data_IF_814422381162
#
_entry.id   IF_814422381162
#
_cell.length_a   1.000
_cell.length_b   1.000
_cell.length_c   1.000
_cell.angle_alpha   90.00
_cell.angle_beta   90.00
_cell.angle_gamma   90.00
#
_symmetry.space_group_name_H-M   'P 1'
#
loop_
_entity.id
_entity.type
_entity.pdbx_description
1 polymer ?
#
# COMPACT_ATOMS: atom_id res chain seq x y z
N UNK A 1 -16.98 87.29 -3.22
CA UNK A 1 -17.51 86.74 -4.52
C UNK A 1 -17.25 86.17 -4.93
N UNK A 2 -17.74 85.00 -5.20
CA UNK A 2 -17.41 83.52 -6.13
C UNK A 2 -16.82 82.33 -5.55
N UNK A 3 -18.04 81.68 -5.09
CA UNK A 3 -18.19 80.25 -4.40
C UNK A 3 -17.35 79.34 -5.99
N UNK A 4 -16.67 78.16 -5.54
CA UNK A 4 -16.75 77.21 -6.48
C UNK A 4 -16.39 75.86 -5.65
N UNK A 5 -17.37 75.37 -6.44
CA UNK A 5 -17.77 73.66 -5.57
C UNK A 5 -16.31 72.86 -5.79
N UNK A 6 -16.37 72.10 -4.92
CA UNK A 6 -15.00 70.81 -5.12
C UNK A 6 -16.49 69.95 -4.63
N UNK A 7 -17.24 68.83 -5.16
CA UNK A 7 -18.01 67.59 -4.83
C UNK A 7 -17.69 66.39 -5.99
N UNK A 8 -17.17 65.12 -5.12
CA UNK A 8 -17.42 63.92 -5.44
C UNK A 8 -16.00 63.19 -6.55
N UNK A 9 -14.99 63.19 -6.04
CA UNK A 9 -14.29 61.81 -6.90
C UNK A 9 -14.00 60.84 -5.40
N UNK A 10 -14.87 60.71 -4.57
CA UNK A 10 -14.32 59.48 -3.68
C UNK A 10 -14.93 58.28 -3.39
N UNK A 11 -15.78 57.30 -4.33
CA UNK A 11 -16.60 56.41 -4.14
C UNK A 11 -16.45 55.19 -5.16
N UNK A 12 -15.23 54.99 -5.69
CA UNK A 12 -15.24 54.38 -6.99
C UNK A 12 -14.19 52.96 -6.39
N UNK A 13 -13.39 53.15 -5.36
CA UNK A 13 -11.86 52.29 -5.09
C UNK A 13 -12.18 51.18 -4.32
N UNK A 14 -13.29 50.88 -3.66
CA UNK A 14 -13.61 50.34 -2.02
C UNK A 14 -14.51 49.09 -2.60
N UNK A 15 -14.62 48.57 -4.16
CA UNK A 15 -15.56 47.49 -4.50
C UNK A 15 -14.42 46.45 -5.38
N UNK A 16 -12.93 46.88 -5.72
CA UNK A 16 -12.44 46.19 -6.83
C UNK A 16 -11.16 45.07 -5.55
N UNK A 17 -11.45 45.78 -4.39
CA UNK A 17 -10.29 45.13 -4.14
C UNK A 17 -10.55 43.84 -2.93
N UNK A 18 -12.03 43.71 -2.91
CA UNK A 18 -12.96 43.00 -2.36
C UNK A 18 -12.90 40.72 -2.55
N UNK A 19 -12.81 41.33 -4.14
CA UNK A 19 -12.96 40.23 -5.05
C UNK A 19 -11.29 39.37 -5.61
N UNK A 20 -10.24 39.89 -5.41
CA UNK A 20 -8.89 39.19 -5.43
C UNK A 20 -8.74 38.74 -4.03
N UNK A 21 -8.95 38.91 -2.70
CA UNK A 21 -8.58 37.90 -1.63
C UNK A 21 -9.64 36.56 -1.62
N UNK A 22 -10.49 36.18 -2.47
CA UNK A 22 -11.26 35.20 -2.43
C UNK A 22 -10.80 34.55 -3.73
N UNK A 23 -9.70 34.66 -4.43
CA UNK A 23 -9.03 33.29 -5.36
C UNK A 23 -7.93 33.33 -5.35
N UNK A 24 -7.00 33.69 -4.00
CA UNK A 24 -5.97 33.22 -3.67
C UNK A 24 -6.08 31.73 -2.43
N UNK A 25 -6.81 31.69 -1.89
CA UNK A 25 -6.97 30.58 -1.04
C UNK A 25 -7.88 29.43 -1.21
N UNK A 26 -7.45 29.32 -2.67
CA UNK A 26 -8.00 27.39 -2.92
C UNK A 26 -6.38 26.85 -2.87
N UNK A 27 -5.90 26.97 -2.32
CA UNK A 27 -5.22 25.84 -1.16
C UNK A 27 -5.02 24.75 -2.21
N UNK A 28 -4.36 24.79 -2.36
CA UNK A 28 -3.29 23.94 -3.02
C UNK A 28 -3.25 22.62 -1.96
N UNK A 29 -4.40 21.60 -1.23
CA UNK A 29 -4.75 20.57 -0.50
C UNK A 29 -3.15 19.92 -1.20
N UNK A 30 -2.04 19.67 -0.57
CA UNK A 30 -1.32 18.44 -0.80
C UNK A 30 -1.63 17.10 -0.20
N UNK A 31 -2.11 16.81 -1.82
CA UNK A 31 -2.91 15.91 -1.06
C UNK A 31 -1.77 14.46 -0.55
N UNK A 32 -2.36 14.57 0.83
CA UNK A 32 -0.69 13.86 1.77
C UNK A 32 -1.50 11.79 1.93
N UNK A 33 -0.08 11.62 1.25
CA UNK A 33 0.35 10.26 0.63
C UNK A 33 -0.17 9.44 1.79
N UNK A 34 -0.19 8.97 1.58
CA UNK A 34 -0.75 7.55 2.63
C UNK A 34 0.19 6.78 2.87
N UNK A 35 0.26 6.42 4.41
CA UNK A 35 1.39 5.24 4.59
C UNK A 35 0.18 3.91 4.73
N UNK A 36 1.47 2.54 4.99
CA UNK A 36 0.93 1.38 5.60
C UNK A 36 0.42 1.64 6.87
N UNK A 37 1.08 2.08 7.41
CA UNK A 37 0.65 1.99 9.48
C UNK A 37 -0.67 2.52 9.65
N UNK A 38 -1.43 3.39 8.87
CA UNK A 38 -2.65 3.57 8.87
C UNK A 38 -3.73 1.69 9.47
N UNK A 39 -3.18 1.27 8.60
CA UNK A 39 -4.25 -0.32 8.42
C UNK A 39 -4.10 -1.13 9.77
N UNK A 40 -5.06 -1.90 9.93
CA UNK A 40 -5.36 -3.12 10.77
C UNK A 40 -6.20 -4.10 10.19
N UNK A 41 -5.37 -5.50 10.14
CA UNK A 41 -6.26 -6.53 9.49
C UNK A 41 -6.48 -8.02 10.40
N UNK A 42 -6.69 -8.87 9.82
CA UNK A 42 -7.04 -10.12 10.89
C UNK A 42 -5.87 -10.75 10.27
N UNK A 43 -5.32 -11.72 11.06
CA UNK A 43 -4.35 -12.90 10.57
C UNK A 43 -5.00 -14.06 10.36
N UNK A 44 -4.48 -15.35 9.29
CA UNK A 44 -5.47 -16.58 9.26
C UNK A 44 -6.26 -16.67 10.79
N UNK A 45 -5.39 -17.06 11.70
CA UNK A 45 -6.01 -16.97 13.01
C UNK A 45 -7.04 -16.02 13.93
N UNK A 46 -7.55 -15.11 12.66
CA UNK A 46 -8.59 -13.87 13.46
C UNK A 46 -7.76 -13.25 14.38
N UNK A 47 -6.48 -13.29 14.59
CA UNK A 47 -5.68 -12.25 15.57
C UNK A 47 -5.83 -10.71 14.51
N UNK A 48 -5.74 -9.60 15.89
CA UNK A 48 -5.31 -8.51 15.70
C UNK A 48 -3.99 -8.20 14.97
N UNK A 49 -3.76 -7.70 13.93
CA UNK A 49 -2.55 -7.41 13.24
C UNK A 49 -2.89 -6.10 12.96
N UNK A 50 -1.45 -5.35 13.71
CA UNK A 50 -1.75 -3.48 13.36
C UNK A 50 -0.31 -3.71 12.68
N UNK A 51 -0.61 -2.44 11.58
CA UNK A 51 0.79 -2.51 10.78
C UNK A 51 1.79 -1.61 11.53
N UNK A 52 1.09 -0.53 12.18
CA UNK A 52 2.04 0.80 12.86
C UNK A 52 2.96 -0.08 13.63
N UNK A 53 2.94 -1.55 14.16
CA UNK A 53 3.99 -1.86 14.65
C UNK A 53 5.23 -2.35 13.97
N UNK A 54 5.13 -2.24 12.93
CA UNK A 54 5.89 -2.36 11.81
C UNK A 54 6.98 -1.07 11.64
N UNK A 55 6.79 -0.05 12.24
CA UNK A 55 7.70 1.25 11.43
C UNK A 55 8.65 0.91 11.96
N UNK A 56 9.66 1.76 10.98
CA UNK A 56 11.00 1.29 10.70
C UNK A 56 11.22 0.02 10.30
N UNK A 57 10.68 -0.54 9.76
CA UNK A 57 11.03 -2.09 8.50
C UNK A 57 10.70 -1.84 7.34
N UNK A 58 11.63 -2.55 6.27
CA UNK A 58 11.07 -2.62 5.09
C UNK A 58 9.78 -4.13 4.85
N UNK A 59 8.89 -3.66 4.53
CA UNK A 59 7.92 -4.17 4.58
C UNK A 59 7.74 -4.96 3.07
N UNK A 60 7.42 -6.50 3.13
CA UNK A 60 7.24 -6.65 1.24
C UNK A 60 5.68 -7.46 2.10
N UNK A 61 4.84 -6.90 1.00
CA UNK A 61 3.22 -7.16 0.62
C UNK A 61 3.21 -8.24 -0.20
N UNK A 62 2.65 -9.39 -0.12
CA UNK A 62 2.39 -10.62 -0.90
C UNK A 62 1.40 -10.83 -0.97
N UNK A 63 0.69 -11.00 -2.47
CA UNK A 63 -0.63 -12.00 -2.61
C UNK A 63 -0.41 -12.82 -2.54
N UNK A 64 -1.05 -14.56 -2.03
CA UNK A 64 -0.88 -15.94 -2.06
C UNK A 64 -1.64 -16.56 -2.51
N UNK A 65 -1.23 -17.94 -3.10
CA UNK A 65 -2.50 -19.08 -3.32
C UNK A 65 -1.78 -20.19 -3.03
N UNK A 66 -3.10 -21.25 -2.86
CA UNK A 66 -2.05 -22.57 -2.35
C UNK A 66 -2.19 -23.32 -3.70
N UNK A 67 -2.98 -23.23 -4.48
CA UNK A 67 -3.12 -24.29 -5.95
C UNK A 67 -2.59 -23.12 -7.03
N UNK A 68 -1.80 -22.73 -7.39
CA UNK A 68 -0.78 -21.43 -8.40
C UNK A 68 0.67 -22.39 -8.69
N UNK A 69 0.83 -22.17 -10.04
CA UNK A 69 2.31 -22.61 -10.73
C UNK A 69 3.06 -22.04 -10.30
N UNK A 70 2.87 -20.59 -9.30
CA UNK A 70 4.14 -19.81 -8.38
C UNK A 70 4.00 -19.99 -6.94
N UNK A 71 3.59 -21.11 -6.23
CA UNK A 71 3.17 -21.88 -4.91
C UNK A 71 4.56 -21.56 -4.86
N UNK A 72 5.32 -22.68 -5.66
CA UNK A 72 6.71 -22.80 -4.69
C UNK A 72 7.89 -21.71 -4.23
N UNK A 73 7.33 -20.39 -4.61
CA UNK A 73 7.84 -19.50 -4.22
C UNK A 73 7.58 -18.96 -2.55
N UNK A 74 6.73 -19.56 -2.11
CA UNK A 74 6.53 -19.72 -0.32
C UNK A 74 8.09 -20.20 0.54
N UNK A 75 8.82 -20.88 -0.65
CA UNK A 75 9.76 -21.57 0.14
C UNK A 75 11.16 -20.10 -0.07
N UNK A 76 10.94 -19.85 -1.05
CA UNK A 76 11.93 -18.50 -1.47
C UNK A 76 11.59 -17.76 -0.40
N UNK A 77 10.22 -17.13 -0.26
CA UNK A 77 9.70 -16.37 1.07
C UNK A 77 10.41 -16.63 2.16
N UNK A 78 10.03 -17.69 2.54
CA UNK A 78 10.66 -18.34 3.64
C UNK A 78 11.96 -18.31 4.03
N UNK A 79 12.91 -18.66 3.13
CA UNK A 79 13.95 -18.36 3.06
C UNK A 79 14.56 -17.38 2.90
N UNK A 80 14.02 -16.56 2.42
CA UNK A 80 14.76 -14.46 2.50
C UNK A 80 14.14 -13.88 3.81
N UNK A 81 13.12 -14.13 4.44
CA UNK A 81 12.44 -14.03 5.70
C UNK A 81 13.61 -14.12 6.87
N UNK A 82 13.57 -15.65 6.73
CA UNK A 82 14.79 -15.94 7.65
C UNK A 82 16.00 -15.61 7.91
N UNK A 83 16.27 -15.25 6.75
CA UNK A 83 17.83 -14.63 6.33
C UNK A 83 17.23 -13.26 7.20
N UNK A 84 16.61 -12.73 6.54
CA UNK A 84 16.65 -11.04 6.91
C UNK A 84 15.90 -10.47 7.80
N UNK A 85 14.76 -11.45 8.24
CA UNK A 85 13.90 -10.77 9.79
C UNK A 85 14.68 -9.91 11.00
N UNK A 86 16.09 -10.64 11.19
CA UNK A 86 16.49 -10.24 11.89
C UNK A 86 17.45 -8.52 11.56
N UNK A 87 17.25 -8.49 9.86
CA UNK A 87 17.84 -6.98 9.46
C UNK A 87 17.10 -6.02 9.16
N UNK A 88 15.93 -6.21 9.67
CA UNK A 88 14.64 -4.90 9.84
C UNK A 88 13.71 -5.88 8.18
N UNK A 89 13.78 -6.37 8.10
CA UNK A 89 12.67 -6.83 6.83
C UNK A 89 11.15 -8.14 7.84
N UNK A 90 10.40 -7.61 7.32
CA UNK A 90 8.73 -8.44 7.31
C UNK A 90 8.34 -8.99 5.90
N UNK A 91 7.72 -9.79 5.84
CA UNK A 91 6.82 -10.50 5.08
C UNK A 91 5.56 -10.54 5.64
N UNK A 92 4.77 -9.64 4.41
CA UNK A 92 3.25 -10.06 5.00
C UNK A 92 2.61 -10.91 3.94
N UNK A 93 2.18 -11.80 3.69
CA UNK A 93 1.01 -12.65 2.63
C UNK A 93 -0.13 -12.40 3.35
N UNK A 94 -1.36 -12.21 1.87
CA UNK A 94 -2.35 -12.05 1.70
C UNK A 94 -2.49 -13.09 1.12
N UNK A 95 -3.69 -13.96 1.16
CA UNK A 95 -4.17 -14.88 0.77
C UNK A 95 -5.30 -14.28 -0.21
N UNK A 96 -5.60 -14.90 -1.37
CA UNK A 96 -6.53 -14.19 -2.64
C UNK A 96 -6.98 -15.11 -3.18
N UNK A 97 -8.40 -15.21 -3.76
CA UNK A 97 -9.05 -16.48 -5.01
C UNK A 97 -9.44 -15.61 -6.12
N UNK A 98 -8.42 -14.60 -6.24
CA UNK A 98 -9.11 -13.88 -7.00
C UNK A 98 -8.92 -14.40 -8.19
N UNK A 99 -7.76 -14.93 -8.84
CA UNK A 99 -6.91 -15.80 -9.45
C UNK A 99 -7.17 -17.22 -10.10
N UNK A 100 -8.05 -17.37 -10.90
CA UNK A 100 -8.46 -18.67 -11.27
C UNK A 100 -9.21 -19.35 -9.99
N UNK A 101 -9.23 -19.04 -9.39
CA UNK A 101 -10.15 -19.80 -8.03
C UNK A 101 -8.81 -20.88 -7.44
N UNK A 102 -7.14 -20.47 -7.52
CA UNK A 102 -6.85 -20.90 -6.79
C UNK A 102 -6.23 -21.08 -5.18
N UNK A 103 -7.28 -20.24 -4.72
CA UNK A 103 -7.33 -19.98 -3.17
C UNK A 103 -8.37 -20.85 -2.05
N UNK A 104 -8.75 -21.67 -2.71
CA UNK A 104 -10.28 -21.93 -2.19
C UNK A 104 -10.41 -22.41 -0.65
N UNK A 105 -9.20 -22.48 -0.04
CA UNK A 105 -9.64 -23.18 1.09
C UNK A 105 -9.76 -21.89 2.68
N UNK A 106 -10.25 -22.25 3.38
CA UNK A 106 -10.51 -21.31 4.68
C UNK A 106 -9.48 -20.84 5.02
N UNK A 107 -9.37 -19.72 6.08
CA UNK A 107 -7.88 -19.11 6.78
C UNK A 107 -7.50 -20.30 7.35
N UNK A 108 -8.44 -21.16 8.10
CA UNK A 108 -7.43 -22.69 8.60
C UNK A 108 -7.05 -23.50 8.02
N UNK A 109 -7.26 -23.84 7.18
CA UNK A 109 -6.98 -24.58 5.87
C UNK A 109 -5.81 -24.04 5.41
N UNK A 110 -6.00 -22.73 4.58
CA UNK A 110 -4.78 -21.99 4.64
C UNK A 110 -3.24 -22.00 5.51
N UNK A 111 -3.69 -21.96 6.51
CA UNK A 111 -2.61 -21.83 7.94
C UNK A 111 -2.04 -22.96 7.86
N UNK A 112 -2.56 -24.08 8.03
CA UNK A 112 -2.10 -25.23 8.05
C UNK A 112 -1.52 -25.55 6.84
N UNK A 113 -1.90 -25.67 5.45
CA UNK A 113 -1.46 -25.44 4.15
C UNK A 113 -0.08 -25.12 4.13
N UNK A 114 0.46 -23.59 4.84
CA UNK A 114 1.35 -22.73 4.50
C UNK A 114 2.63 -23.44 5.59
N UNK A 115 2.29 -24.05 6.89
CA UNK A 115 2.46 -24.54 7.63
C UNK A 115 3.54 -25.89 7.62
N UNK A 116 2.58 -26.76 6.77
CA UNK A 116 3.25 -28.34 6.79
C UNK A 116 4.04 -28.50 5.15
N UNK A 117 3.71 -27.98 4.47
CA UNK A 117 4.05 -27.81 3.23
C UNK A 117 5.74 -27.00 2.97
N UNK A 118 5.43 -25.60 3.62
CA UNK A 118 6.69 -25.12 3.74
C UNK A 118 6.95 -24.15 4.47
N UNK A 119 6.73 -24.18 5.49
CA UNK A 119 7.46 -24.15 7.01
C UNK A 119 6.91 -22.64 7.29
N UNK A 120 5.92 -21.59 7.05
CA UNK A 120 5.80 -20.39 6.64
C UNK A 120 5.70 -19.77 8.05
N UNK A 121 6.65 -19.15 8.34
CA UNK A 121 6.67 -18.55 9.42
C UNK A 121 6.36 -16.82 9.67
N UNK A 122 6.30 -16.24 8.31
CA UNK A 122 6.30 -14.77 8.37
C UNK A 122 4.75 -14.62 8.26
N UNK A 123 4.32 -13.44 8.93
CA UNK A 123 3.01 -13.17 9.10
C UNK A 123 2.05 -13.49 7.95
N UNK A 124 0.98 -14.18 8.14
CA UNK A 124 -0.03 -14.51 6.96
C UNK A 124 -1.12 -14.15 7.22
N UNK A 125 -2.12 -12.82 6.73
CA UNK A 125 -3.25 -12.31 6.95
C UNK A 125 -4.34 -13.30 6.23
N UNK A 126 -5.53 -13.11 7.15
CA UNK A 126 -6.83 -13.88 6.68
C UNK A 126 -7.10 -13.04 5.05
N UNK A 127 -8.11 -14.08 4.58
CA UNK A 127 -7.77 -13.84 3.20
C UNK A 127 -8.68 -12.47 2.85
N UNK A 128 -8.40 -12.30 1.51
CA UNK A 128 -9.21 -11.27 1.32
C UNK A 128 -9.21 -10.41 -0.24
N UNK A 129 -10.37 -9.62 -1.04
CA UNK A 129 -9.93 -9.59 -2.28
C UNK A 129 -8.65 -8.55 -2.50
N UNK A 130 -7.74 -9.10 -3.70
CA UNK A 130 -6.95 -8.40 -3.71
C UNK A 130 -7.10 -7.72 -5.34
N UNK A 131 -8.34 -7.52 -5.75
CA UNK A 131 -8.78 -6.80 -7.53
C UNK A 131 -10.74 -6.90 -7.13
N UNK A 132 -10.83 -5.89 -8.37
CA UNK A 132 -12.15 -6.27 -8.45
C UNK A 132 -12.71 -4.75 -7.34
N UNK A 133 -14.23 -4.85 -7.59
CA UNK A 133 -14.96 -4.00 -7.10
C UNK A 133 -15.18 -4.05 -5.16
N UNK A 134 -14.83 -4.89 -5.06
CA UNK A 134 -14.32 -5.84 -3.26
C UNK A 134 -13.18 -5.27 -2.66
N UNK A 135 -12.63 -5.22 -3.71
CA UNK A 135 -10.78 -5.01 -3.34
C UNK A 135 -10.13 -4.27 -1.73
N UNK A 136 -9.54 -4.93 -1.24
CA UNK A 136 -9.74 -4.53 0.14
C UNK A 136 -8.70 -2.60 0.52
N UNK A 137 -8.85 -2.40 1.78
CA UNK A 137 -8.55 -0.88 1.25
C UNK A 137 -6.51 -0.94 1.39
N UNK A 138 -5.87 -2.13 1.89
CA UNK A 138 -4.80 -2.68 2.14
C UNK A 138 -3.93 -2.40 0.61
N UNK A 139 -4.91 -3.01 -0.35
CA UNK A 139 -4.97 -3.24 -1.99
C UNK A 139 -5.23 -2.02 -3.11
N UNK A 140 -6.15 -1.12 -2.63
CA UNK A 140 -6.33 0.04 -2.82
C UNK A 140 -5.20 0.83 -2.65
N UNK A 141 -4.47 0.92 -1.67
CA UNK A 141 -3.48 1.70 -0.99
C UNK A 141 -2.18 1.06 -1.77
N UNK A 142 -1.78 -0.32 -2.30
CA UNK A 142 -1.09 -0.35 -2.88
C UNK A 142 -1.16 -0.19 -4.44
N UNK A 143 -2.03 0.03 -4.89
CA UNK A 143 -2.65 -0.21 -6.66
C UNK A 143 -3.14 1.33 -6.75
N UNK A 144 -3.27 2.07 -6.10
CA UNK A 144 -3.83 3.68 -6.37
C UNK A 144 -2.73 4.73 -6.41
N UNK A 145 -2.65 5.48 -7.18
CA UNK A 145 -1.51 6.44 -7.27
C UNK A 145 -1.96 7.58 -6.23
N UNK A 146 -3.23 7.88 -6.23
CA UNK A 146 -3.78 8.62 -5.52
C UNK A 146 -3.60 8.26 -3.98
N UNK A 147 -3.53 7.50 -3.40
CA UNK A 147 -3.06 7.21 -2.29
C UNK A 147 -1.76 6.57 -1.68
N UNK A 148 -1.03 6.02 -2.88
CA UNK A 148 0.25 5.51 -2.72
C UNK A 148 1.46 6.32 -3.39
N UNK A 149 0.89 7.43 -3.40
CA UNK A 149 2.01 9.11 -4.44
C UNK A 149 2.84 8.07 -5.64
N UNK A 150 3.14 6.63 -5.76
CA UNK A 150 4.00 6.29 -6.77
C UNK A 150 3.49 6.03 -8.09
N UNK A 151 2.21 4.77 -8.30
CA UNK A 151 2.00 4.66 -9.55
C UNK A 151 0.74 4.09 -9.84
N UNK A 152 -0.25 3.76 -10.24
CA UNK A 152 -1.36 3.62 -10.55
C UNK A 152 -0.55 2.02 -11.40
N UNK A 153 -1.54 0.87 -10.37
CA UNK A 153 -0.59 -0.68 -10.53
C UNK A 153 -2.47 -1.54 -10.74
N UNK A 154 -2.28 -2.55 -11.83
CA UNK A 154 -3.07 -3.94 -10.88
C UNK A 154 -2.53 -5.04 -10.60
N UNK A 155 -2.91 -6.04 -9.40
CA UNK A 155 -2.61 -6.99 -9.08
C UNK A 155 -3.18 -7.94 -10.54
N UNK A 156 -1.29 -8.57 -10.79
CA UNK A 156 -1.74 -9.11 -12.28
C UNK A 156 -1.86 -10.47 -12.20
N UNK A 157 -1.50 -10.65 -11.17
CA UNK A 157 -1.16 -12.59 -10.96
C UNK A 157 -1.60 -13.17 -9.30
N UNK A 158 -1.24 -14.19 -8.91
CA UNK A 158 -0.55 -14.77 -7.14
C UNK A 158 0.89 -14.15 -7.77
N UNK A 159 1.54 -14.11 -6.34
CA UNK A 159 2.96 -14.05 -5.81
C UNK A 159 3.26 -12.18 -6.51
N UNK A 160 2.42 -11.69 -6.90
CA UNK A 160 2.62 -9.84 -6.88
C UNK A 160 3.19 -9.25 -5.66
N UNK A 161 4.55 -9.08 -5.90
CA UNK A 161 4.74 -8.35 -4.66
C UNK A 161 5.36 -6.85 -4.69
N UNK A 162 5.21 -6.25 -3.09
CA UNK A 162 5.42 -4.80 -3.29
C UNK A 162 6.12 -4.33 -2.02
N UNK A 163 7.34 -3.70 -2.72
CA UNK A 163 8.08 -3.02 -1.52
C UNK A 163 7.84 -1.90 -0.65
N UNK A 164 8.07 -1.84 0.57
CA UNK A 164 7.50 -0.89 1.26
C UNK A 164 8.72 -0.84 2.06
N UNK A 165 8.90 0.64 2.29
CA UNK A 165 9.90 1.52 2.84
C UNK A 165 9.77 1.74 4.41
N UNK A 166 11.24 2.10 5.29
CA UNK A 166 10.82 2.32 6.28
C UNK A 166 9.70 3.34 7.06
N UNK A 167 9.48 4.40 6.49
CA UNK A 167 8.45 5.39 6.51
C UNK A 167 7.25 4.71 6.42
N UNK A 168 6.48 3.64 5.68
CA UNK A 168 5.28 2.89 4.65
C UNK A 168 5.23 3.46 3.74
N UNK A 169 5.88 3.82 2.97
CA UNK A 169 5.72 4.19 1.54
C UNK A 169 6.02 3.46 0.97
N UNK A 170 4.82 3.13 -0.35
CA UNK A 170 5.43 2.25 -1.50
C UNK A 170 6.65 2.75 -2.48
N UNK A 171 7.48 1.65 -2.34
CA UNK A 171 8.90 2.47 -3.37
C UNK A 171 9.06 1.37 -4.55
N UNK A 172 8.24 0.00 -4.58
CA UNK A 172 8.46 -0.95 -5.88
C UNK A 172 7.28 -2.11 -5.69
N UNK A 173 6.98 -1.87 -6.92
CA UNK A 173 6.13 -3.62 -7.67
C UNK A 173 7.06 -4.03 -8.04
N UNK A 174 6.72 -5.60 -8.04
CA UNK A 174 7.57 -6.45 -8.23
C UNK A 174 6.90 -7.33 -8.90
N UNK A 175 6.95 -8.04 -10.23
CA UNK A 175 6.19 -8.52 -11.10
C UNK A 175 6.08 -10.30 -10.39
N UNK A 176 4.87 -10.84 -10.56
CA UNK A 176 4.45 -12.46 -10.10
C UNK A 176 5.86 -13.01 -10.04
N UNK A 177 6.06 -13.02 -11.83
CA UNK A 177 7.34 -14.00 -12.09
C UNK A 177 8.89 -13.59 -11.71
N UNK A 178 8.99 -12.67 -10.84
CA UNK A 178 10.30 -12.20 -10.34
C UNK A 178 9.98 -12.98 -8.90
N UNK A 179 11.64 -13.97 -8.85
CA UNK A 179 11.55 -14.73 -7.45
C UNK A 179 12.23 -13.49 -6.27
N UNK A 180 11.37 -13.97 -4.90
CA UNK A 180 11.54 -13.68 -4.23
C UNK A 180 13.00 -13.09 -3.90
N UNK A 181 14.08 -14.02 -4.50
CA UNK A 181 15.33 -13.77 -3.97
C UNK A 181 16.37 -13.12 -5.09
N UNK A 182 15.82 -13.06 -6.24
CA UNK A 182 16.10 -11.87 -7.34
C UNK A 182 16.88 -10.29 -7.09
N UNK A 183 17.74 -10.36 -7.20
CA UNK A 183 19.25 -9.23 -7.35
C UNK A 183 18.31 -8.26 -7.40
N UNK A 184 17.18 -7.72 -7.58
CA UNK A 184 16.48 -6.30 -7.47
C UNK A 184 15.60 -6.41 -6.03
N UNK A 185 15.33 -7.45 -5.47
CA UNK A 185 14.58 -7.71 -4.40
C UNK A 185 15.42 -7.73 -3.13
N UNK A 186 16.94 -7.99 -2.97
CA UNK A 186 17.76 -8.31 -2.23
C UNK A 186 18.25 -6.89 -1.78
N UNK A 187 18.62 -6.58 -3.40
CA UNK A 187 19.09 -4.69 -3.45
C UNK A 187 18.53 -3.77 -2.74
N UNK A 188 17.07 -4.02 -2.97
CA UNK A 188 16.44 -3.37 -1.93
C UNK A 188 16.01 -3.79 -0.57
N UNK A 189 16.40 -4.81 -0.35
CA UNK A 189 16.65 -5.15 1.51
C UNK A 189 17.88 -4.64 1.84
N UNK A 190 19.05 -4.53 1.03
CA UNK A 190 20.30 -4.44 1.74
C UNK A 190 20.60 -2.77 1.75
N UNK A 191 20.01 -2.24 0.78
CA UNK A 191 20.08 -0.70 0.67
C UNK A 191 19.64 0.44 0.92
#
# INVERSE_FOLDING_TARGET
MFLAIVVSFIACNKKINKNMNAIASTSLESQEIEDIYQFKVKTLNDEDFDFSTLKGKKIMIVNTASKCGLTPQYEDLQNLYDTYKNENLVIVGFPANNFAKQEPGTNAEIAEFCLINYGVTFPMMAKISVKGDDIHPVYQFLTQKSKNGLEDSEVSWNFQKYLINEEGHLVKVISPKTLPTDEEVIGWIKG
#
